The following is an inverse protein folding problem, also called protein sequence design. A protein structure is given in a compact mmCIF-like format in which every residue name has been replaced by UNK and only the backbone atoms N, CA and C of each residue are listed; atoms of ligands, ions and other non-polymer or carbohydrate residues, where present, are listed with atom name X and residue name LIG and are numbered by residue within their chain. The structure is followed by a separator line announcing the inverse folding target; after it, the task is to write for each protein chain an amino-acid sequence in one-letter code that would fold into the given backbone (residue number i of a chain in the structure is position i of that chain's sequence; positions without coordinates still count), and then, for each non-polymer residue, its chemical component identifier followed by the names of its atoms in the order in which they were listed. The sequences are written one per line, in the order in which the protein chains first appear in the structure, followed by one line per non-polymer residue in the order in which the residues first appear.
data_IF_500503329518
#
_entry.id   IF_500503329518
#
_cell.length_a   1.000
_cell.length_b   1.000
_cell.length_c   1.000
_cell.angle_alpha   90.00
_cell.angle_beta   90.00
_cell.angle_gamma   90.00
#
_symmetry.space_group_name_H-M   'P 1'
#
loop_
_entity.id
_entity.type
_entity.pdbx_description
1 polymer ?
#
# COMPACT_ATOMS: atom_id res chain seq x y z
N UNK A 1 8.23 18.64 -32.39
CA UNK A 1 8.62 18.22 -30.94
C UNK A 1 7.88 17.67 -30.36
N UNK A 2 7.48 16.70 -29.96
CA UNK A 2 6.61 16.56 -28.45
C UNK A 2 6.86 15.33 -27.68
N UNK A 3 7.26 16.35 -26.78
CA UNK A 3 7.83 15.17 -25.31
C UNK A 3 6.64 14.25 -25.32
N UNK A 4 7.11 12.94 -24.84
CA UNK A 4 5.79 11.77 -24.40
C UNK A 4 5.37 12.27 -23.19
N UNK A 5 4.48 11.90 -22.42
CA UNK A 5 4.04 11.82 -21.37
C UNK A 5 4.13 10.97 -20.52
N UNK A 6 4.08 10.63 -19.34
CA UNK A 6 4.79 9.78 -18.62
C UNK A 6 3.99 8.39 -17.95
N UNK A 7 2.87 8.25 -19.21
CA UNK A 7 1.95 6.84 -18.89
C UNK A 7 1.59 6.54 -20.38
N UNK A 8 2.76 5.92 -21.17
CA UNK A 8 2.48 4.93 -21.76
C UNK A 8 2.62 3.35 -21.57
N UNK A 9 1.43 2.94 -21.62
CA UNK A 9 0.83 1.29 -21.37
C UNK A 9 1.91 0.20 -22.54
N UNK A 10 2.87 0.12 -22.29
CA UNK A 10 3.39 -0.87 -22.74
C UNK A 10 2.89 -2.38 -22.46
N UNK A 11 1.49 -3.07 -23.48
CA UNK A 11 1.26 -4.46 -22.86
C UNK A 11 2.31 -5.67 -23.04
N UNK A 12 2.83 -5.75 -22.04
CA UNK A 12 4.19 -6.71 -21.67
C UNK A 12 2.85 -7.93 -21.16
N UNK A 13 3.21 -8.95 -21.42
CA UNK A 13 2.41 -9.99 -20.43
C UNK A 13 2.34 -9.81 -18.79
N UNK A 14 0.88 -9.55 -18.82
CA UNK A 14 0.61 -9.31 -17.54
C UNK A 14 1.16 -10.48 -16.56
N UNK A 15 2.26 -9.99 -15.90
CA UNK A 15 2.47 -9.93 -14.52
C UNK A 15 1.56 -9.72 -13.52
N UNK A 16 0.52 -10.41 -13.31
CA UNK A 16 -0.22 -9.67 -12.54
C UNK A 16 0.46 -9.25 -10.91
N UNK A 17 0.22 -7.75 -10.67
CA UNK A 17 0.52 -7.27 -9.99
C UNK A 17 0.11 -7.54 -8.52
N UNK A 18 -0.15 -9.16 -8.39
CA UNK A 18 -0.82 -9.37 -7.19
C UNK A 18 0.12 -8.57 -5.71
N UNK A 19 -1.08 -7.90 -4.79
CA UNK A 19 -1.06 -6.62 -3.84
C UNK A 19 -0.07 -8.08 -3.08
N UNK A 20 0.63 -8.77 -3.02
CA UNK A 20 1.22 -9.62 -2.07
C UNK A 20 2.76 -9.13 -1.85
N UNK A 21 3.37 -7.97 -1.55
CA UNK A 21 4.37 -7.89 -1.28
C UNK A 21 4.20 -7.18 0.34
N UNK A 22 2.97 -7.14 1.08
CA UNK A 22 2.83 -7.32 2.66
C UNK A 22 3.51 -8.28 3.11
N UNK A 23 3.28 -9.69 2.42
CA UNK A 23 4.35 -10.96 3.08
C UNK A 23 5.88 -10.70 2.36
N UNK A 24 6.17 -9.76 1.66
CA UNK A 24 7.61 -10.01 1.17
C UNK A 24 8.54 -8.87 2.35
N UNK A 25 7.38 -7.94 3.52
CA UNK A 25 7.96 -7.37 3.94
C UNK A 25 8.50 -8.17 5.23
N UNK A 26 10.00 -7.68 5.82
CA UNK A 26 10.19 -8.82 6.49
C UNK A 26 9.07 -8.77 8.17
N UNK A 27 8.98 -7.39 8.16
CA UNK A 27 7.89 -7.20 9.29
C UNK A 27 6.45 -6.09 9.34
N UNK A 28 5.58 -7.10 8.69
CA UNK A 28 4.57 -6.57 8.43
C UNK A 28 3.76 -6.59 9.74
N UNK A 29 2.66 -5.14 10.17
CA UNK A 29 2.00 -4.64 10.93
C UNK A 29 0.96 -3.82 10.89
N UNK A 30 -0.17 -4.27 11.74
CA UNK A 30 -1.27 -3.78 11.42
C UNK A 30 -2.65 -4.67 10.98
N UNK A 31 -3.64 -4.22 10.73
CA UNK A 31 -4.54 -5.03 10.14
C UNK A 31 -4.87 -5.42 8.69
N UNK A 32 -5.34 -6.57 8.04
CA UNK A 32 -5.06 -6.98 6.70
C UNK A 32 -6.35 -5.59 5.87
N UNK A 33 -6.98 -5.06 6.38
CA UNK A 33 -7.71 -3.78 5.47
C UNK A 33 -7.36 -2.79 5.61
N UNK A 34 -7.91 -1.87 4.97
CA UNK A 34 -7.34 -0.59 4.99
C UNK A 34 -8.43 0.30 4.96
N UNK A 35 -10.13 -0.06 5.06
CA UNK A 35 -11.26 0.44 5.00
C UNK A 35 -11.33 0.62 6.39
N UNK A 36 -12.55 1.38 7.10
CA UNK A 36 -12.49 1.50 8.65
C UNK A 36 -14.24 2.66 8.55
N UNK A 37 -14.40 2.97 7.54
CA UNK A 37 -15.76 3.82 7.43
C UNK A 37 -15.98 4.57 8.93
N UNK A 38 -15.15 5.22 9.34
CA UNK A 38 -15.13 6.04 10.30
C UNK A 38 -15.63 5.26 11.86
N UNK A 39 -15.57 4.21 11.34
CA UNK A 39 -16.45 3.20 12.87
C UNK A 39 -15.79 2.08 13.66
N UNK A 40 -15.08 0.91 12.52
CA UNK A 40 -14.35 -0.01 12.27
C UNK A 40 -13.74 -0.78 11.54
N UNK A 41 -12.60 -1.55 11.74
CA UNK A 41 -11.88 -2.01 10.47
C UNK A 41 -12.60 -2.75 9.58
N UNK A 42 -13.01 -2.87 8.68
CA UNK A 42 -14.08 -3.18 7.52
C UNK A 42 -13.02 -4.44 6.93
N UNK A 43 -13.58 -6.26 7.51
CA UNK A 43 -12.79 -7.23 6.79
C UNK A 43 -13.08 -7.30 5.28
N UNK A 44 -11.60 -7.91 4.70
CA UNK A 44 -11.68 -8.12 3.22
C UNK A 44 -11.47 -7.17 2.62
N UNK A 45 -11.69 -6.08 2.87
CA UNK A 45 -11.40 -4.25 1.82
C UNK A 45 -9.94 -3.85 2.17
N UNK A 46 -9.13 -4.41 1.07
CA UNK A 46 -7.71 -3.72 0.73
C UNK A 46 -7.80 -3.30 -0.50
N UNK A 47 -8.37 -1.52 0.06
CA UNK A 47 -8.51 -0.66 -1.38
C UNK A 47 -6.99 0.38 -1.92
N UNK A 48 -6.68 -0.04 -0.33
CA UNK A 48 -5.52 1.12 -0.51
C UNK A 48 -4.13 0.23 -0.80
N UNK A 49 -3.32 0.77 -2.08
CA UNK A 49 -1.98 -0.08 -2.54
C UNK A 49 -0.94 0.88 -2.58
N UNK A 50 0.55 0.51 -1.80
CA UNK A 50 1.48 1.01 -2.60
C UNK A 50 2.45 0.08 -3.78
N UNK A 51 2.45 0.91 -5.02
CA UNK A 51 3.03 -0.22 -6.45
C UNK A 51 4.52 0.40 -6.25
N UNK A 52 5.50 -0.76 -6.33
CA UNK A 52 7.01 -0.39 -6.46
C UNK A 52 7.33 -1.71 -7.79
N UNK A 53 8.49 -1.13 -8.23
CA UNK A 53 9.21 -1.83 -9.25
C UNK A 53 9.96 -3.07 -8.25
N UNK A 54 10.32 -4.15 -9.27
CA UNK A 54 10.97 -5.50 -8.98
C UNK A 54 12.06 -5.43 -8.15
N UNK A 55 13.09 -4.14 -9.01
CA UNK A 55 13.98 -3.50 -7.75
C UNK A 55 14.01 -2.59 -6.65
N UNK A 56 12.89 -2.52 -6.38
CA UNK A 56 12.61 -1.76 -5.05
C UNK A 56 12.45 -2.92 -4.04
N UNK A 57 13.37 -3.00 -3.19
CA UNK A 57 13.53 -3.91 -1.84
C UNK A 57 11.81 -3.19 -0.60
N UNK A 58 11.20 -3.62 0.00
CA UNK A 58 10.49 -3.44 0.90
C UNK A 58 10.55 -4.09 2.53
N UNK A 59 11.46 -2.86 3.46
CA UNK A 59 12.09 -3.52 4.46
C UNK A 59 11.10 -3.46 5.47
N UNK A 60 10.16 -2.69 5.48
CA UNK A 60 8.63 -2.49 6.54
C UNK A 60 7.38 -2.13 5.97
N UNK A 61 6.34 -3.01 6.42
CA UNK A 61 5.07 -2.81 5.53
C UNK A 61 3.89 -2.06 6.76
N UNK A 62 3.55 -1.42 7.13
CA UNK A 62 1.95 -1.27 7.95
C UNK A 62 0.68 -0.63 7.52
N UNK A 63 -0.33 -1.00 8.35
CA UNK A 63 -1.16 -0.52 8.47
C UNK A 63 -1.47 0.24 9.36
N UNK A 64 -1.57 1.93 9.44
CA UNK A 64 -1.34 2.31 11.13
C UNK A 64 -3.02 2.85 11.25
N UNK A 65 -3.63 1.87 12.27
CA UNK A 65 -4.83 1.66 12.98
C UNK A 65 -5.10 2.46 14.06
N UNK A 66 -4.25 3.20 14.46
CA UNK A 66 -4.05 4.48 15.59
C UNK A 66 -5.53 5.26 15.49
N UNK A 67 -6.33 5.64 17.00
CA UNK A 67 -7.10 6.12 17.40
C UNK A 67 -6.49 8.09 17.62
N UNK A 68 -7.22 8.45 17.23
CA UNK A 68 -6.70 10.17 17.70
C UNK A 68 -6.81 10.16 19.28
N UNK A 69 -6.67 11.29 20.23
CA UNK A 69 -6.42 11.43 21.64
C UNK A 69 -7.95 11.93 21.56
N UNK A 70 -9.10 11.80 21.01
CA UNK A 70 -10.53 11.67 21.05
C UNK A 70 -10.86 10.33 21.10
N UNK A 71 -10.42 9.45 20.77
CA UNK A 71 -10.81 8.04 20.43
C UNK A 71 -11.41 7.77 19.26
N UNK A 72 -10.97 8.63 17.64
CA UNK A 72 -11.57 8.67 16.42
C UNK A 72 -10.51 8.20 15.49
N UNK A 73 -11.02 7.49 14.50
CA UNK A 73 -9.59 7.18 13.61
C UNK A 73 -10.00 8.95 12.25
N UNK A 74 -8.87 9.11 12.21
CA UNK A 74 -8.81 10.45 11.57
C UNK A 74 -8.84 10.45 10.09
N UNK A 75 -9.37 9.25 9.08
CA UNK A 75 -10.32 8.79 8.10
C UNK A 75 -10.51 7.09 8.11
N UNK A 76 -11.39 7.51 7.11
CA UNK A 76 -12.12 6.18 6.90
C UNK A 76 -11.28 5.26 6.12
N UNK A 77 -9.94 5.60 5.95
CA UNK A 77 -9.10 4.66 5.12
C UNK A 77 -8.05 5.10 6.40
N UNK A 78 -7.52 3.42 6.35
CA UNK A 78 -6.11 3.58 7.11
C UNK A 78 -4.74 3.90 6.33
N UNK A 79 -3.77 4.46 6.91
CA UNK A 79 -3.11 5.32 5.92
C UNK A 79 -1.65 3.57 6.12
N UNK A 80 -1.11 3.58 4.57
CA UNK A 80 -0.41 2.60 4.64
C UNK A 80 0.91 2.89 4.51
N UNK A 81 1.54 2.56 5.55
CA UNK A 81 3.18 2.77 5.77
C UNK A 81 4.03 2.23 4.88
N UNK A 82 5.18 2.38 4.21
CA UNK A 82 5.75 1.49 3.67
C UNK A 82 7.43 1.94 3.53
N UNK A 83 8.83 1.27 4.11
CA UNK A 83 10.02 2.13 4.10
C UNK A 83 10.61 1.13 3.30
N UNK A 84 11.06 1.68 2.14
CA UNK A 84 11.61 1.18 0.91
C UNK A 84 13.24 1.54 0.44
N UNK A 85 13.53 0.15 0.32
CA UNK A 85 15.13 0.68 -0.50
C UNK A 85 14.97 0.51 -1.97
N UNK A 86 15.89 1.32 -2.54
CA UNK A 86 15.87 1.71 -4.03
C UNK A 86 17.39 0.68 -4.22
N UNK A 87 16.97 -0.16 -5.07
CA UNK A 87 18.23 -1.54 -5.57
C UNK A 87 19.40 0.07 -6.31
N UNK A 88 20.80 -0.09 -6.41
CA UNK A 88 21.36 0.37 -6.84
C UNK A 88 21.31 0.24 -8.49
#
# INVERSE_FOLDING_TARGET
MRRPGPYRTRHRPQHVHSGARRSLADHPHGPRTTFNDFEAAQPGERVDYVLAGAAVGVDRFGVLADLDDRGRYPSDHFPVRADLTLGE
#
